data_IF_306547688440
#
_entry.id   IF_306547688440
#
_cell.length_a   1.000
_cell.length_b   1.000
_cell.length_c   1.000
_cell.angle_alpha   90.00
_cell.angle_beta   90.00
_cell.angle_gamma   90.00
#
_symmetry.space_group_name_H-M   'P 1'
#
loop_
_entity.id
_entity.type
_entity.pdbx_description
1 polymer ?
#
# COMPACT_ATOMS: atom_id res chain seq x y z
N UNK A 1 -0.82 -29.92 -16.04
CA UNK A 1 -0.73 -29.03 -16.03
C UNK A 1 -1.79 -27.81 -16.06
N UNK A 2 -3.11 -27.84 -15.86
CA UNK A 2 -4.26 -27.00 -16.21
C UNK A 2 -5.37 -26.80 -15.11
N UNK A 3 -5.58 -27.83 -14.32
CA UNK A 3 -6.37 -27.94 -12.71
C UNK A 3 -5.43 -27.03 -12.39
N UNK A 4 -4.36 -27.26 -12.14
CA UNK A 4 -3.06 -26.41 -11.04
C UNK A 4 -3.89 -24.63 -11.13
N UNK A 5 -3.53 -24.70 -12.76
CA UNK A 5 -3.59 -23.02 -12.88
C UNK A 5 -4.69 -22.43 -13.36
N UNK A 6 -5.98 -23.46 -13.12
CA UNK A 6 -7.43 -23.39 -13.26
C UNK A 6 -7.96 -23.07 -11.60
N UNK A 7 -7.14 -23.27 -10.21
CA UNK A 7 -7.40 -23.34 -9.34
C UNK A 7 -6.86 -22.35 -8.69
N UNK A 8 -5.35 -21.55 -9.00
CA UNK A 8 -5.15 -20.47 -8.84
C UNK A 8 -5.63 -19.71 -9.00
N UNK A 9 -6.38 -19.31 -10.66
CA UNK A 9 -6.97 -18.45 -11.05
C UNK A 9 -8.26 -18.03 -10.60
N UNK A 10 -9.38 -19.34 -10.33
CA UNK A 10 -10.27 -19.32 -9.29
C UNK A 10 -9.93 -18.71 -8.07
N UNK A 11 -9.10 -19.31 -6.62
CA UNK A 11 -8.60 -18.37 -5.34
C UNK A 11 -7.89 -17.20 -6.36
N UNK A 12 -7.82 -16.62 -7.14
CA UNK A 12 -7.10 -15.55 -7.36
C UNK A 12 -8.51 -14.40 -7.02
N UNK A 13 -9.97 -14.78 -8.26
CA UNK A 13 -10.94 -14.51 -8.37
C UNK A 13 -11.77 -14.33 -6.69
N UNK A 14 -11.50 -15.31 -6.29
CA UNK A 14 -12.39 -15.54 -5.38
C UNK A 14 -11.31 -14.21 -4.10
N UNK A 15 -10.25 -14.42 -4.18
CA UNK A 15 -9.74 -13.24 -3.35
C UNK A 15 -10.28 -12.51 -3.53
N UNK A 16 -9.90 -11.29 -4.75
CA UNK A 16 -10.48 -10.03 -5.11
C UNK A 16 -11.75 -9.60 -4.67
N UNK A 17 -12.82 -10.56 -4.85
CA UNK A 17 -14.43 -10.22 -4.51
C UNK A 17 -14.66 -10.61 -2.77
N UNK A 18 -13.74 -11.17 -2.12
CA UNK A 18 -13.28 -11.15 -0.39
C UNK A 18 -12.53 -10.13 -0.20
N UNK A 19 -11.89 -9.50 -0.94
CA UNK A 19 -11.38 -8.38 -0.17
C UNK A 19 -11.89 -6.79 -0.81
N UNK A 20 -12.99 -6.44 -1.27
CA UNK A 20 -13.13 -6.08 -1.86
C UNK A 20 -12.57 -3.95 -2.19
N UNK A 21 -12.81 -3.73 -1.08
CA UNK A 21 -12.24 -2.66 0.18
C UNK A 21 -10.39 -2.27 -0.26
N UNK A 22 -10.29 -3.51 -0.43
CA UNK A 22 -8.41 -3.78 0.32
C UNK A 22 -7.48 -3.74 -1.59
N UNK A 23 -6.44 -2.62 -1.52
CA UNK A 23 -5.58 -2.67 -2.51
C UNK A 23 -5.20 -4.29 -2.48
N UNK A 24 -4.93 -4.83 -3.64
CA UNK A 24 -4.48 -6.18 -4.54
C UNK A 24 -3.02 -6.06 -4.74
N UNK A 25 -2.40 -6.37 -3.88
CA UNK A 25 -0.64 -6.32 -4.76
C UNK A 25 -0.61 -7.47 -5.22
N UNK A 26 0.34 -7.26 -6.12
CA UNK A 26 1.22 -8.86 -6.67
C UNK A 26 2.46 -8.94 -5.43
N UNK A 27 2.77 -10.28 -4.88
CA UNK A 27 3.73 -10.31 -4.37
C UNK A 27 5.08 -10.55 -4.91
N UNK A 28 6.14 -10.09 -4.67
CA UNK A 28 7.34 -10.30 -5.36
C UNK A 28 8.10 -11.65 -5.49
N UNK A 29 7.28 -12.41 -5.48
CA UNK A 29 7.92 -13.56 -5.29
C UNK A 29 8.36 -14.38 -6.46
N UNK A 30 9.69 -15.38 -6.81
CA UNK A 30 10.20 -15.22 -7.79
C UNK A 30 9.67 -16.37 -9.15
N UNK A 31 8.30 -17.02 -8.64
CA UNK A 31 7.50 -17.79 -9.39
C UNK A 31 6.59 -17.23 -10.22
N UNK A 32 6.42 -16.76 -11.25
CA UNK A 32 5.78 -15.74 -12.02
C UNK A 32 4.49 -16.24 -12.33
N UNK A 33 4.03 -17.29 -11.42
CA UNK A 33 2.67 -17.73 -11.12
C UNK A 33 1.80 -16.41 -11.14
N UNK A 34 0.80 -15.97 -11.70
CA UNK A 34 0.20 -15.10 -11.57
C UNK A 34 -1.13 -15.04 -10.65
N UNK A 35 -0.75 -15.15 -9.45
CA UNK A 35 -1.25 -16.28 -8.25
C UNK A 35 -1.46 -15.35 -6.92
N UNK A 36 0.11 -15.15 -6.77
CA UNK A 36 0.70 -14.64 -5.45
C UNK A 36 0.28 -13.43 -5.20
N UNK A 37 -1.06 -13.09 -4.30
CA UNK A 37 -1.47 -12.03 -4.40
C UNK A 37 -1.74 -11.95 -2.89
N UNK A 38 -1.73 -10.27 -2.67
CA UNK A 38 -1.61 -9.74 -0.81
C UNK A 38 -3.01 -8.61 -0.77
N UNK A 39 -3.46 -8.71 -0.22
CA UNK A 39 -4.94 -7.75 0.41
C UNK A 39 -4.41 -7.09 1.36
N UNK A 40 -4.14 -5.52 0.82
CA UNK A 40 -3.75 -4.18 1.82
C UNK A 40 -4.80 -3.09 2.26
N UNK A 41 -5.10 -3.00 3.31
CA UNK A 41 -6.29 -1.86 3.73
C UNK A 41 -5.68 -0.53 3.37
N UNK A 42 -6.70 0.38 4.11
CA UNK A 42 -6.60 1.81 3.69
C UNK A 42 -5.22 1.95 4.54
N UNK A 43 -4.65 1.89 6.03
CA UNK A 43 -4.02 1.88 6.59
C UNK A 43 -1.90 1.04 6.51
N UNK A 44 -2.09 0.66 5.12
CA UNK A 44 -1.36 -0.20 4.48
C UNK A 44 -1.05 -1.51 5.53
N UNK A 45 -2.01 -2.12 5.75
CA UNK A 45 -2.16 -3.59 6.83
C UNK A 45 -2.64 -4.49 5.92
N UNK A 46 -1.72 -5.50 6.27
CA UNK A 46 -2.03 -6.64 5.72
C UNK A 46 -2.88 -7.14 6.01
N UNK A 47 -4.46 -7.71 5.42
CA UNK A 47 -5.60 -8.33 5.74
C UNK A 47 -5.96 -9.78 5.23
N UNK A 48 -5.05 -10.11 4.16
CA UNK A 48 -5.20 -11.40 3.57
C UNK A 48 -3.93 -11.77 2.26
N UNK A 49 -3.71 -12.98 2.59
CA UNK A 49 -3.01 -13.16 1.05
C UNK A 49 -3.27 -14.89 1.14
N UNK A 50 -3.47 -14.82 -0.53
CA UNK A 50 -3.50 -15.82 -1.32
C UNK A 50 -2.40 -17.25 -0.72
N UNK A 51 -3.26 -18.86 -1.09
CA UNK A 51 -1.86 -19.94 -0.56
C UNK A 51 -0.53 -19.82 -1.24
N UNK A 52 -0.66 -19.38 -2.59
CA UNK A 52 0.64 -19.05 -3.01
C UNK A 52 1.68 -17.80 -2.57
N UNK A 53 1.14 -16.53 -1.91
CA UNK A 53 1.64 -15.77 -1.50
C UNK A 53 2.06 -16.04 -0.23
N UNK A 54 1.29 -17.00 0.88
CA UNK A 54 1.28 -17.69 2.28
C UNK A 54 2.58 -18.01 2.07
N UNK A 55 2.67 -19.37 1.62
CA UNK A 55 3.24 -20.07 0.83
C UNK A 55 5.37 -19.69 0.92
N UNK A 56 5.31 -18.64 -0.04
CA UNK A 56 6.68 -17.84 -0.60
C UNK A 56 6.72 -17.13 0.25
N UNK A 57 5.87 -16.63 1.04
CA UNK A 57 6.30 -15.29 1.77
C UNK A 57 6.27 -15.43 3.94
N UNK A 58 6.08 -16.61 4.00
CA UNK A 58 6.21 -17.12 5.75
C UNK A 58 4.98 -16.87 6.23
N UNK A 59 3.88 -16.21 5.11
CA UNK A 59 2.38 -16.17 6.47
C UNK A 59 1.71 -17.10 7.00
N UNK A 60 2.01 -16.96 7.72
CA UNK A 60 1.13 -17.85 9.12
C UNK A 60 -0.32 -17.15 8.89
N UNK A 61 -1.25 -18.25 9.41
CA UNK A 61 -3.06 -17.56 10.00
C UNK A 61 -2.44 -17.15 11.35
N UNK A 62 -1.50 -16.97 12.14
CA UNK A 62 -1.28 -16.17 13.05
C UNK A 62 -0.89 -14.76 12.91
N UNK A 63 -0.10 -14.64 11.80
CA UNK A 63 0.36 -13.56 11.01
C UNK A 63 -0.90 -12.61 10.64
N UNK A 64 -1.98 -13.36 10.10
CA UNK A 64 -2.76 -12.63 9.67
C UNK A 64 -4.11 -12.05 11.10
N UNK A 65 -4.04 -13.04 11.94
CA UNK A 65 -4.64 -12.39 13.15
C UNK A 65 -4.08 -11.51 13.88
N UNK A 66 -3.07 -11.43 13.59
CA UNK A 66 -2.15 -9.68 14.13
C UNK A 66 -1.91 -8.74 12.62
N UNK A 67 -2.45 -7.04 13.17
CA UNK A 67 -1.95 -6.48 12.28
C UNK A 67 -0.64 -6.48 11.81
N UNK A 68 -0.18 -6.30 10.37
CA UNK A 68 1.02 -6.48 10.17
C UNK A 68 1.62 -5.57 8.79
N UNK A 69 2.25 -4.83 8.90
CA UNK A 69 2.44 -3.95 7.62
C UNK A 69 2.83 -4.28 6.54
N UNK A 70 2.16 -3.78 5.21
CA UNK A 70 2.80 -4.37 4.33
C UNK A 70 4.31 -3.82 3.66
N UNK A 71 4.85 -2.88 4.31
CA UNK A 71 6.23 -2.50 4.36
C UNK A 71 6.52 -3.13 4.69
N UNK A 72 6.49 -4.01 5.91
CA UNK A 72 7.66 -5.44 6.94
C UNK A 72 7.30 -6.50 5.92
N UNK A 73 6.17 -6.74 5.61
CA UNK A 73 5.86 -8.00 5.32
C UNK A 73 7.00 -7.51 3.36
N UNK A 74 6.99 -6.66 2.91
CA UNK A 74 8.01 -6.81 2.14
C UNK A 74 9.45 -6.79 2.09
N UNK A 75 9.72 -6.53 3.48
CA UNK A 75 11.38 -5.69 3.56
C UNK A 75 11.59 -4.47 3.54
N UNK A 76 10.59 -3.46 2.90
CA UNK A 76 11.07 -2.33 2.95
C UNK A 76 10.78 -1.29 3.98
N UNK A 77 10.53 -2.24 4.80
CA UNK A 77 10.09 -1.44 6.44
C UNK A 77 11.72 -0.27 6.64
N UNK A 78 10.48 1.06 6.51
CA UNK A 78 12.17 2.19 6.57
C UNK A 78 11.83 2.08 8.50
N UNK A 79 13.14 2.35 9.22
CA UNK A 79 13.26 2.65 10.69
C UNK A 79 13.87 4.26 11.07
N UNK A 80 13.62 4.55 11.92
CA UNK A 80 14.35 6.08 12.01
C UNK A 80 13.35 6.86 12.42
N UNK A 81 14.35 8.26 12.65
CA UNK A 81 13.29 9.71 12.65
C UNK A 81 12.41 10.36 11.73
N UNK A 82 13.31 9.96 10.52
CA UNK A 82 12.61 10.07 9.09
C UNK A 82 10.98 9.46 8.46
N UNK A 83 10.75 8.13 8.98
CA UNK A 83 9.71 7.53 8.88
C UNK A 83 8.21 8.93 8.97
N UNK A 84 8.43 9.29 10.11
CA UNK A 84 7.57 9.85 10.17
C UNK A 84 7.25 11.07 8.89
N UNK A 85 8.25 11.73 8.66
CA UNK A 85 8.52 12.70 7.50
C UNK A 85 8.10 11.95 6.18
N UNK A 86 8.82 11.11 6.19
CA UNK A 86 8.78 9.96 4.87
C UNK A 86 6.51 10.26 4.55
N UNK A 87 6.31 9.16 5.79
CA UNK A 87 4.57 9.04 5.81
C UNK A 87 4.19 10.50 5.42
N UNK A 88 4.52 11.72 5.90
CA UNK A 88 3.60 12.85 5.85
C UNK A 88 4.37 13.56 4.39
N UNK A 89 5.62 13.63 3.96
CA UNK A 89 5.96 13.09 2.51
C UNK A 89 4.32 12.66 1.33
N UNK A 90 4.28 11.66 1.61
CA UNK A 90 3.58 11.12 0.50
C UNK A 90 1.91 11.33 0.85
N UNK A 91 1.51 11.96 1.79
CA UNK A 91 0.32 12.25 1.67
C UNK A 91 0.13 13.96 1.01
N UNK A 92 0.81 14.65 1.20
CA UNK A 92 1.49 15.87 0.87
C UNK A 92 1.22 15.63 -0.87
N UNK A 93 2.24 14.59 -1.30
CA UNK A 93 1.88 14.40 -2.68
C UNK A 93 0.99 13.82 -3.02
N UNK A 94 0.23 12.71 -2.60
CA UNK A 94 -1.23 12.58 -3.07
C UNK A 94 -1.94 13.45 -3.04
N UNK A 95 -2.13 14.86 -1.83
CA UNK A 95 -3.01 15.79 -1.67
C UNK A 95 -2.38 16.79 -3.22
N UNK A 96 -1.49 16.79 -3.71
CA UNK A 96 -1.59 17.67 -4.91
C UNK A 96 -1.69 17.04 -6.08
N UNK A 97 -1.55 15.60 -5.98
CA UNK A 97 -1.67 15.27 -7.74
C UNK A 97 -3.45 14.99 -7.49
N UNK A 98 -4.19 14.83 -6.22
CA UNK A 98 -5.65 14.95 -6.60
C UNK A 98 -6.07 16.11 -7.03
N UNK A 99 -5.31 17.56 -6.62
CA UNK A 99 -5.65 18.62 -6.72
C UNK A 99 -4.59 19.28 -7.77
N UNK A 100 -4.35 18.98 -9.06
CA UNK A 100 -3.26 19.29 -10.10
C UNK A 100 -2.08 20.20 -10.11
N UNK A 101 -1.46 20.28 -8.90
CA UNK A 101 -0.50 20.85 -8.20
C UNK A 101 -1.00 22.19 -7.55
N UNK A 102 -2.50 22.28 -7.03
CA UNK A 102 -3.27 24.00 -6.60
C UNK A 102 -3.23 23.51 -5.07
N UNK A 103 -2.17 24.44 -4.67
CA UNK A 103 -1.77 24.53 -3.46
C UNK A 103 -2.98 24.30 -2.50
N UNK A 104 -3.95 25.57 -2.80
CA UNK A 104 -4.47 25.88 -1.96
C UNK A 104 -5.81 24.59 -1.93
N UNK A 105 -6.44 24.65 -3.03
CA UNK A 105 -6.68 23.12 -3.18
C UNK A 105 -6.81 22.05 -2.06
N UNK A 106 -5.26 22.17 -2.35
CA UNK A 106 -4.90 20.45 -1.60
C UNK A 106 -5.45 20.54 -0.48
N UNK A 107 -4.87 22.26 -0.14
CA UNK A 107 -4.67 22.34 1.74
C UNK A 107 -6.08 22.81 2.17
N UNK A 108 -7.24 23.26 1.16
CA UNK A 108 -8.62 23.01 1.63
C UNK A 108 -8.56 21.23 1.71
N UNK A 109 -8.14 20.53 1.02
CA UNK A 109 -8.93 19.21 1.00
C UNK A 109 -8.31 18.26 2.05
N UNK A 110 -6.65 18.52 2.58
CA UNK A 110 -6.30 17.99 4.01
C UNK A 110 -6.95 18.99 4.93
N UNK A 111 -7.78 20.00 5.09
CA UNK A 111 -8.44 20.73 6.29
C UNK A 111 -7.50 21.36 6.95
N UNK A 112 -6.59 22.05 6.17
CA UNK A 112 -5.32 22.74 6.70
C UNK A 112 -5.32 24.00 6.42
N UNK A 113 -4.32 25.20 7.15
CA UNK A 113 -4.39 26.50 6.13
C UNK A 113 -3.41 26.36 4.97
N UNK A 114 -3.70 27.35 4.18
CA UNK A 114 -2.36 27.16 2.82
C UNK A 114 -1.06 28.11 3.42
N UNK A 115 -1.48 28.08 4.87
CA UNK A 115 0.46 29.00 5.31
C UNK A 115 0.80 27.68 5.72
N UNK A 116 0.17 26.79 6.71
CA UNK A 116 0.43 25.41 6.91
C UNK A 116 1.23 24.59 6.28
N UNK A 117 0.23 24.62 5.04
CA UNK A 117 0.91 23.80 4.22
C UNK A 117 1.52 23.77 3.14
N UNK A 118 1.47 25.35 2.92
CA UNK A 118 3.76 25.82 2.62
C UNK A 118 4.85 25.21 3.44
N UNK A 119 4.59 25.25 4.69
CA UNK A 119 5.56 25.30 5.77
C UNK A 119 6.06 23.43 5.87
N UNK A 120 4.86 22.80 5.45
CA UNK A 120 5.18 21.73 5.31
C UNK A 120 5.82 21.27 4.25
N UNK A 121 5.68 21.72 2.98
CA UNK A 121 5.89 21.56 1.91
C UNK A 121 7.74 22.04 1.91
N UNK A 122 7.89 23.23 2.32
CA UNK A 122 9.19 23.63 2.48
C UNK A 122 10.39 23.23 3.61
N UNK A 123 9.70 22.33 4.24
CA UNK A 123 10.44 21.25 5.54
C UNK A 123 10.79 20.49 4.95
N UNK A 124 9.58 19.59 3.94
CA UNK A 124 9.71 18.40 3.81
C UNK A 124 10.75 18.60 2.30
N UNK A 125 10.51 19.47 1.82
CA UNK A 125 11.65 19.22 0.48
C UNK A 125 10.60 18.46 -0.67
N UNK A 126 8.97 18.94 -0.61
CA UNK A 126 8.24 18.43 -1.35
C UNK A 126 7.80 19.55 -2.67
N UNK A 127 8.89 19.24 -4.00
CA UNK A 127 8.54 19.99 -4.63
C UNK A 127 6.97 19.28 -5.66
N UNK A 128 6.50 19.93 -6.52
CA UNK A 128 5.56 19.12 -7.96
C UNK A 128 6.38 18.25 -8.61
N UNK A 129 5.54 17.34 -8.33
CA UNK A 129 5.50 16.52 -9.60
C UNK A 129 5.38 17.13 -10.70
N UNK A 130 6.47 16.86 -11.98
CA UNK A 130 6.10 17.25 -12.99
C UNK A 130 5.36 16.25 -13.56
#
# INVERSE_FOLDING_TARGET
>A
MAVVDAARRIEAENFKMAFPKARILLAPVPDKGSGALIAVDADDLVVGATHSARLALGITQQCLDKPMPAADLLGWAESGPEVLAEAERGVLHRALARADGNVSAAAHALGISRATLHRKLNRLDVHRSH
#
